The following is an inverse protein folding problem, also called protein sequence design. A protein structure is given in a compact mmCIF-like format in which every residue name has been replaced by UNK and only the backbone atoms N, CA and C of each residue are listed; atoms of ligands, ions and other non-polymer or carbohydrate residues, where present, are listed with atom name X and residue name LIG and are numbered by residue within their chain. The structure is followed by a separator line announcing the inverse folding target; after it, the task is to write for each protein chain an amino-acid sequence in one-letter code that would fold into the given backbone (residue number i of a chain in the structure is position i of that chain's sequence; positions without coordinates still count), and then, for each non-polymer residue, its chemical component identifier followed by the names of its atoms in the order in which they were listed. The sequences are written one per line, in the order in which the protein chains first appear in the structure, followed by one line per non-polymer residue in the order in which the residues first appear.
data_IF_190196118023
#
_entry.id   IF_190196118023
#
_cell.length_a   1.000
_cell.length_b   1.000
_cell.length_c   1.000
_cell.angle_alpha   90.00
_cell.angle_beta   90.00
_cell.angle_gamma   90.00
#
_symmetry.space_group_name_H-M   'P 1'
#
loop_
_entity.id
_entity.type
_entity.pdbx_description
1 polymer ?
#
# COMPACT_ATOMS: atom_id res chain seq x y z
N UNK A 1 -8.50 11.37 -26.80
CA UNK A 1 -8.32 10.86 -24.81
C UNK A 1 -6.86 11.55 -24.80
N UNK A 2 -6.78 11.67 -23.26
CA UNK A 2 -5.19 12.35 -22.81
C UNK A 2 -4.41 10.66 -22.39
N UNK A 3 -3.99 10.65 -23.06
CA UNK A 3 -2.39 9.00 -22.70
C UNK A 3 -2.62 9.69 -21.13
N UNK A 4 -2.73 8.55 -20.44
CA UNK A 4 -2.61 7.85 -19.22
C UNK A 4 -1.16 7.50 -18.78
N UNK A 5 0.28 8.52 -18.84
CA UNK A 5 1.20 7.99 -19.28
C UNK A 5 1.91 7.82 -17.56
N UNK A 6 2.18 6.77 -17.10
CA UNK A 6 2.71 6.32 -15.61
C UNK A 6 4.17 6.25 -15.11
N UNK A 7 4.88 6.29 -14.86
CA UNK A 7 6.22 5.85 -14.48
C UNK A 7 6.31 4.97 -13.86
N UNK A 8 7.15 3.53 -13.69
CA UNK A 8 7.46 2.28 -13.61
C UNK A 8 9.00 2.10 -13.03
N UNK A 9 9.11 1.09 -13.21
CA UNK A 9 10.74 1.04 -12.83
C UNK A 9 10.17 -0.78 -13.74
N UNK A 10 11.36 -0.75 -14.80
CA UNK A 10 11.78 -1.92 -15.26
C UNK A 10 12.21 -3.42 -14.63
N UNK A 11 12.36 -4.41 -14.96
CA UNK A 11 13.29 -5.52 -13.94
C UNK A 11 14.63 -5.09 -13.67
N UNK A 12 15.19 -4.13 -14.65
CA UNK A 12 16.72 -4.26 -13.93
C UNK A 12 16.79 -2.46 -13.30
N UNK A 13 15.29 -2.33 -13.17
CA UNK A 13 15.46 -0.71 -11.86
C UNK A 13 15.63 0.42 -12.74
N UNK A 14 15.05 0.59 -14.31
CA UNK A 14 15.24 1.53 -15.11
C UNK A 14 13.85 1.94 -14.66
N UNK A 15 13.88 3.52 -14.71
CA UNK A 15 12.66 4.40 -14.76
C UNK A 15 12.32 4.29 -16.33
N UNK A 16 10.72 3.64 -16.20
CA UNK A 16 10.40 3.66 -17.78
C UNK A 16 8.61 4.47 -17.58
N UNK A 17 8.36 4.86 -18.81
CA UNK A 17 7.00 5.04 -18.89
C UNK A 17 6.29 4.74 -19.58
N UNK A 18 5.22 3.85 -19.34
CA UNK A 18 4.21 2.65 -20.04
C UNK A 18 2.70 3.97 -19.78
N UNK A 19 2.10 3.62 -21.00
CA UNK A 19 0.25 3.92 -21.21
C UNK A 19 -0.41 2.68 -20.28
N UNK A 20 -1.13 3.58 -19.18
CA UNK A 20 -1.65 2.37 -18.72
C UNK A 20 -2.95 1.99 -18.79
N UNK A 21 -3.77 2.81 -20.60
CA UNK A 21 -4.53 2.26 -21.13
C UNK A 21 -4.46 1.33 -21.99
N UNK A 22 -3.28 1.34 -22.54
CA UNK A 22 -2.84 0.31 -23.59
C UNK A 22 -2.69 -1.15 -22.87
N UNK A 23 -2.16 -0.93 -21.78
CA UNK A 23 -1.01 -2.10 -21.42
C UNK A 23 -2.57 -2.85 -20.57
N UNK A 24 -3.25 -2.20 -19.72
CA UNK A 24 -4.50 -2.46 -19.07
C UNK A 24 -5.37 -3.21 -20.29
N UNK A 25 -5.50 -2.89 -21.42
CA UNK A 25 -6.41 -3.69 -22.47
C UNK A 25 -6.21 -4.84 -22.78
N UNK A 26 -4.58 -4.92 -22.41
CA UNK A 26 -3.39 -6.45 -22.87
C UNK A 26 -3.90 -7.71 -21.48
N UNK A 27 -4.61 -7.10 -20.01
CA UNK A 27 -4.71 -7.81 -18.89
C UNK A 27 -6.38 -7.80 -18.69
N UNK A 28 -6.86 -9.64 -18.54
CA UNK A 28 -7.56 -9.63 -17.91
C UNK A 28 -7.40 -10.37 -16.52
N UNK A 29 -8.68 -9.79 -15.77
CA UNK A 29 -9.43 -10.47 -14.12
C UNK A 29 -9.38 -12.08 -14.17
N UNK A 30 -9.32 -12.40 -15.44
CA UNK A 30 -9.06 -13.79 -15.87
C UNK A 30 -7.44 -14.68 -16.04
N UNK A 31 -6.96 -13.45 -16.69
CA UNK A 31 -5.62 -13.83 -17.35
C UNK A 31 -4.54 -13.81 -15.35
N UNK A 32 -5.14 -13.04 -14.94
CA UNK A 32 -4.67 -12.60 -13.01
C UNK A 32 -5.13 -14.73 -12.23
N UNK A 33 -6.11 -14.84 -12.58
CA UNK A 33 -6.61 -15.60 -12.00
C UNK A 33 -5.90 -17.25 -12.32
N UNK A 34 -5.41 -17.28 -13.61
CA UNK A 34 -5.19 -18.18 -14.26
C UNK A 34 -3.63 -18.78 -13.98
N UNK A 35 -3.09 -17.48 -13.34
CA UNK A 35 -1.59 -17.52 -12.98
C UNK A 35 -0.48 -16.90 -13.87
N UNK A 36 -1.08 -16.11 -15.22
CA UNK A 36 -0.11 -16.29 -16.32
C UNK A 36 0.60 -15.12 -16.32
N UNK A 37 1.01 -14.20 -15.30
CA UNK A 37 1.71 -13.11 -14.88
C UNK A 37 3.34 -14.02 -14.64
N UNK A 38 4.12 -13.82 -15.13
CA UNK A 38 5.33 -13.91 -15.00
C UNK A 38 6.13 -12.60 -13.79
N UNK A 39 7.35 -12.89 -13.26
CA UNK A 39 7.68 -12.16 -12.45
C UNK A 39 7.97 -10.67 -12.79
N UNK A 40 8.70 -10.42 -14.68
CA UNK A 40 8.55 -9.11 -15.08
C UNK A 40 7.60 -8.32 -15.67
N UNK A 41 6.33 -8.93 -14.90
CA UNK A 41 4.67 -7.86 -15.16
C UNK A 41 4.41 -8.06 -13.75
N UNK A 42 4.72 -8.05 -12.42
CA UNK A 42 4.36 -7.58 -11.30
C UNK A 42 4.45 -6.47 -10.91
N UNK A 43 5.09 -5.33 -12.06
CA UNK A 43 4.49 -3.65 -11.25
C UNK A 43 3.07 -3.42 -12.44
N UNK A 44 2.68 -4.20 -13.23
CA UNK A 44 1.46 -4.45 -14.01
C UNK A 44 0.42 -5.10 -12.53
N UNK A 45 0.51 -5.64 -12.34
CA UNK A 45 -0.09 -6.68 -11.65
C UNK A 45 -0.58 -5.93 -10.25
N UNK A 46 0.67 -5.29 -9.75
CA UNK A 46 -0.06 -3.87 -8.61
C UNK A 46 -0.76 -2.68 -9.53
N UNK A 47 -0.48 -2.53 -10.52
CA UNK A 47 -1.86 -1.30 -11.19
C UNK A 47 -2.92 -1.74 -11.78
N UNK A 48 -2.52 -2.83 -11.89
CA UNK A 48 -3.89 -3.56 -12.78
C UNK A 48 -4.77 -4.06 -11.12
N UNK A 49 -4.35 -4.39 -10.07
CA UNK A 49 -5.17 -4.51 -8.71
C UNK A 49 -5.47 -3.30 -8.41
N UNK A 50 -5.09 -2.63 -8.46
CA UNK A 50 -5.49 -1.23 -8.19
C UNK A 50 -6.48 -0.26 -9.18
N UNK A 51 -6.20 -0.52 -10.85
CA UNK A 51 -6.89 0.13 -11.42
C UNK A 51 -7.74 -0.87 -11.96
N UNK A 52 -8.21 -2.24 -12.06
CA UNK A 52 -9.11 -3.33 -12.28
C UNK A 52 -10.52 -1.99 -12.28
N UNK A 53 -10.80 -1.37 -13.92
CA UNK A 53 -11.94 -0.46 -13.92
C UNK A 53 -13.27 -1.14 -14.31
N UNK A 54 -13.19 -2.54 -14.21
CA UNK A 54 -14.48 -3.36 -14.37
C UNK A 54 -15.38 -4.06 -13.01
N UNK A 55 -15.06 -3.58 -12.13
CA UNK A 55 -15.74 -3.69 -10.95
C UNK A 55 -15.16 -3.18 -9.79
N UNK A 56 -16.26 -3.54 -8.65
CA UNK A 56 -15.65 -3.18 -7.14
C UNK A 56 -14.77 -3.55 -6.53
N UNK A 57 -13.30 -3.85 -7.72
CA UNK A 57 -12.04 -4.66 -7.42
C UNK A 57 -10.67 -4.24 -7.38
N UNK A 58 -10.52 -2.85 -6.58
CA UNK A 58 -9.52 -2.73 -6.00
C UNK A 58 -9.32 -3.00 -4.72
N UNK A 59 -8.57 -3.96 -4.27
CA UNK A 59 -8.84 -4.81 -2.92
C UNK A 59 -8.17 -3.79 -2.56
N UNK A 60 -8.03 -2.92 -1.95
CA UNK A 60 -8.09 -1.74 -0.73
C UNK A 60 -9.44 -0.88 -0.96
N UNK A 61 -10.41 -1.05 -2.24
CA UNK A 61 -11.42 -0.25 -1.78
C UNK A 61 -12.93 -1.66 -1.82
N UNK A 62 -12.92 -2.04 -1.16
CA UNK A 62 -14.06 -2.83 -0.59
C UNK A 62 -15.24 -3.12 0.35
N UNK A 63 -16.44 -3.20 -0.20
CA UNK A 63 -17.62 -3.85 0.57
C UNK A 63 -18.31 -2.49 1.25
N UNK A 64 -18.28 -1.22 1.48
CA UNK A 64 -17.96 -0.35 2.55
C UNK A 64 -16.79 0.79 3.17
N UNK A 65 -15.78 -0.09 2.74
CA UNK A 65 -14.55 0.55 2.63
C UNK A 65 -14.23 1.19 1.47
N UNK A 66 -14.81 2.40 0.92
CA UNK A 66 -14.26 2.57 -0.20
C UNK A 66 -14.03 4.96 0.15
N UNK A 67 -13.52 5.04 -1.35
CA UNK A 67 -12.92 6.57 -1.24
C UNK A 67 -14.21 7.10 -1.53
N UNK A 68 -14.85 8.27 -0.81
CA UNK A 68 -15.62 9.11 -0.92
C UNK A 68 -15.21 10.58 -1.75
N UNK A 69 -16.05 11.36 -2.47
CA UNK A 69 -15.42 13.04 -2.99
C UNK A 69 -14.87 13.24 -1.90
N UNK A 70 -14.14 13.94 -1.97
CA UNK A 70 -13.51 14.89 -0.70
C UNK A 70 -12.74 14.14 0.44
N UNK A 71 -12.88 13.36 0.71
CA UNK A 71 -12.05 12.47 1.52
C UNK A 71 -10.81 13.01 1.43
N UNK A 72 -9.90 13.00 2.80
CA UNK A 72 -8.49 12.72 2.84
C UNK A 72 -7.73 11.60 3.11
N UNK A 73 -7.29 11.47 1.95
CA UNK A 73 -6.66 9.61 2.17
C UNK A 73 -5.07 9.55 2.51
N UNK A 74 -4.74 8.58 3.23
CA UNK A 74 -3.77 8.40 4.09
C UNK A 74 -3.13 7.05 3.44
N UNK A 75 -2.04 7.05 2.24
CA UNK A 75 -1.53 6.50 1.61
C UNK A 75 -0.26 5.52 2.17
N UNK A 76 0.42 4.56 3.03
CA UNK A 76 1.03 4.32 3.38
C UNK A 76 1.50 3.20 2.81
N UNK A 77 3.05 3.11 2.28
CA UNK A 77 3.49 2.44 1.31
C UNK A 77 3.26 2.74 0.02
N UNK A 78 2.99 3.87 -0.43
CA UNK A 78 2.16 4.29 -1.36
C UNK A 78 3.06 3.81 -2.99
N UNK A 79 4.57 3.13 -2.63
CA UNK A 79 5.07 2.74 -3.89
C UNK A 79 5.08 3.74 -4.84
N UNK A 80 5.01 3.22 -6.40
CA UNK A 80 5.44 4.36 -7.49
C UNK A 80 3.87 5.32 -7.74
N UNK A 81 3.00 5.43 -6.68
CA UNK A 81 1.67 5.81 -6.69
C UNK A 81 0.70 5.47 -7.67
N UNK A 82 0.44 4.42 -7.53
CA UNK A 82 -1.27 4.21 -8.38
C UNK A 82 -1.94 4.18 -7.67
N UNK A 83 -2.28 4.09 -6.61
CA UNK A 83 -3.42 3.72 -5.43
C UNK A 83 -3.21 6.06 -5.12
N UNK A 84 -2.75 6.14 -5.06
CA UNK A 84 -2.52 7.88 -4.72
C UNK A 84 -3.17 8.49 -5.93
N UNK A 85 -3.07 8.01 -7.25
CA UNK A 85 -3.61 8.51 -8.80
C UNK A 85 -5.36 8.24 -8.14
N UNK A 86 -5.49 6.70 -7.95
CA UNK A 86 -7.02 6.29 -8.03
C UNK A 86 -7.61 7.36 -6.94
N UNK A 87 -7.07 8.00 -5.80
CA UNK A 87 -7.70 8.30 -4.99
C UNK A 87 -7.90 9.60 -5.19
N UNK A 88 -7.20 10.23 -6.34
CA UNK A 88 -7.64 11.48 -7.15
C UNK A 88 -8.52 11.48 -7.95
N UNK A 89 -8.83 9.77 -8.55
CA UNK A 89 -9.48 9.67 -10.21
C UNK A 89 -10.83 9.69 -8.87
N UNK A 90 -11.11 8.76 -8.01
CA UNK A 90 -12.36 8.86 -6.88
C UNK A 90 -12.70 10.36 -6.29
N UNK A 91 -12.28 11.19 -6.27
CA UNK A 91 -12.47 12.52 -5.95
C UNK A 91 -11.81 12.93 -4.12
N UNK A 92 -10.69 12.35 -4.15
CA UNK A 92 -10.20 12.63 -3.21
C UNK A 92 -9.73 14.01 -3.18
N UNK A 93 -10.01 14.65 -1.53
CA UNK A 93 -9.45 15.97 -1.59
C UNK A 93 -8.13 16.61 -1.54
N UNK A 94 -7.49 15.01 -0.69
CA UNK A 94 -6.09 15.61 -0.61
C UNK A 94 -5.60 13.74 -0.16
N UNK A 95 -4.72 13.60 -0.35
CA UNK A 95 -3.64 12.37 -0.67
C UNK A 95 -2.62 12.50 -0.11
N UNK A 96 -2.10 11.78 1.54
CA UNK A 96 -0.80 12.01 1.82
C UNK A 96 -0.12 10.68 1.83
N UNK A 97 1.04 10.91 1.09
CA UNK A 97 1.63 9.55 0.83
C UNK A 97 3.42 9.27 1.05
N UNK A 98 3.54 8.11 1.53
CA UNK A 98 4.98 7.99 2.26
C UNK A 98 5.26 6.89 1.64
N UNK A 99 6.28 6.73 1.16
CA UNK A 99 7.11 5.92 0.06
C UNK A 99 8.67 6.16 0.96
N UNK A 100 9.54 5.01 1.42
CA UNK A 100 11.00 4.62 2.18
C UNK A 100 11.65 4.78 0.85
N UNK A 101 11.72 4.22 -0.47
CA UNK A 101 12.46 3.44 -1.08
C UNK A 101 12.81 4.77 -2.01
N UNK A 102 13.82 5.04 -2.27
CA UNK A 102 14.13 6.03 -3.52
C UNK A 102 13.70 5.83 -4.68
N UNK A 103 13.92 4.34 -5.68
CA UNK A 103 13.62 4.22 -6.81
C UNK A 103 12.14 4.46 -7.01
N UNK A 104 11.52 3.59 -6.16
CA UNK A 104 9.81 3.88 -6.26
C UNK A 104 9.57 5.42 -6.23
N UNK A 105 9.95 5.83 -4.95
CA UNK A 105 9.48 7.58 -4.11
C UNK A 105 10.13 8.48 -5.45
N UNK A 106 11.07 8.47 -6.66
CA UNK A 106 11.00 9.33 -7.82
C UNK A 106 10.19 8.84 -8.65
N UNK A 107 9.62 7.75 -8.70
CA UNK A 107 8.84 7.29 -9.72
C UNK A 107 7.46 7.86 -9.06
N UNK A 108 6.49 8.01 -7.55
CA UNK A 108 5.96 8.64 -6.64
C UNK A 108 5.69 10.02 -7.39
N UNK A 109 6.87 10.98 -7.21
CA UNK A 109 7.22 11.95 -7.19
C UNK A 109 7.33 12.49 -9.10
N UNK A 110 7.15 11.99 -9.80
CA UNK A 110 6.33 11.83 -10.95
C UNK A 110 5.16 11.74 -11.52
N UNK A 111 4.69 11.03 -10.97
CA UNK A 111 3.13 10.30 -11.14
C UNK A 111 2.49 11.20 -9.92
N UNK A 112 2.75 12.31 -9.12
CA UNK A 112 1.98 12.71 -8.38
C UNK A 112 0.99 13.73 -9.11
N UNK A 113 -0.69 13.36 -8.49
CA UNK A 113 -1.52 14.34 -9.07
C UNK A 113 -1.19 15.51 -8.41
N UNK A 114 -1.86 17.02 -8.79
CA UNK A 114 -2.04 18.24 -7.86
C UNK A 114 -2.59 17.93 -6.53
N UNK A 115 -3.36 16.71 -5.90
CA UNK A 115 -4.02 16.30 -4.58
C UNK A 115 -3.23 15.93 -3.69
N UNK A 116 -1.75 15.65 -4.29
CA UNK A 116 -1.07 14.62 -3.73
C UNK A 116 0.12 14.89 -3.22
N UNK A 117 0.60 14.95 -2.13
CA UNK A 117 1.53 15.47 -0.61
C UNK A 117 2.15 13.88 -0.32
N UNK A 118 4.08 13.70 -1.00
CA UNK A 118 4.91 13.00 -0.93
C UNK A 118 5.93 13.02 0.22
N UNK A 119 6.15 12.15 0.73
CA UNK A 119 6.90 11.91 2.01
C UNK A 119 8.18 11.12 1.96
N UNK A 120 9.38 11.13 1.77
CA UNK A 120 10.07 9.97 1.79
C UNK A 120 10.51 9.88 2.95
N UNK A 121 9.54 8.83 3.37
CA UNK A 121 9.63 8.03 4.64
C UNK A 121 9.11 6.83 5.43
N UNK A 122 9.47 6.36 5.31
CA UNK A 122 8.93 4.38 6.13
C UNK A 122 8.21 5.62 7.46
N UNK A 123 6.62 4.58 7.44
CA UNK A 123 5.50 4.91 8.77
C UNK A 123 5.65 3.27 9.51
N UNK A 124 5.74 3.69 10.80
CA UNK A 124 5.77 2.57 11.65
C UNK A 124 5.38 2.42 13.31
N UNK A 125 5.87 2.38 13.76
CA UNK A 125 5.28 1.79 15.26
C UNK A 125 6.54 3.19 16.31
N UNK A 126 7.66 3.25 15.85
CA UNK A 126 8.44 4.67 16.22
C UNK A 126 9.26 4.85 15.53
N UNK A 127 9.56 6.39 15.77
CA UNK A 127 10.35 7.49 15.09
C UNK A 127 12.33 6.88 15.33
N UNK A 128 12.89 6.28 14.17
CA UNK A 128 14.09 5.24 14.06
C UNK A 128 14.63 5.34 12.15
N UNK A 129 15.93 5.13 12.32
CA UNK A 129 16.22 4.77 10.96
C UNK A 129 16.72 3.35 11.04
N UNK A 130 15.89 3.16 9.76
CA UNK A 130 16.07 1.52 9.49
C UNK A 130 16.45 0.82 8.27
N UNK A 131 17.08 0.22 7.86
CA UNK A 131 17.83 -0.46 6.75
C UNK A 131 16.60 -1.66 5.60
N UNK A 132 16.44 -0.62 4.93
CA UNK A 132 15.30 -1.15 4.02
C UNK A 132 16.43 -2.23 2.59
N UNK A 133 16.17 -3.79 2.24
CA UNK A 133 16.85 -4.17 1.47
C UNK A 133 16.18 -4.55 0.64
N UNK A 134 16.60 -5.01 -0.77
CA UNK A 134 15.76 -5.53 -1.43
C UNK A 134 16.03 -6.44 -2.18
N UNK A 135 15.89 -7.93 -1.65
CA UNK A 135 16.71 -9.63 -2.15
C UNK A 135 16.50 -9.94 -3.18
N UNK A 136 16.17 -9.04 -4.36
CA UNK A 136 15.80 -10.13 -5.53
C UNK A 136 16.15 -8.89 -6.79
N UNK A 137 15.42 -9.21 -8.01
CA UNK A 137 15.49 -8.28 -9.28
C UNK A 137 14.41 -7.36 -8.96
N UNK A 138 14.82 -6.13 -9.37
CA UNK A 138 13.64 -5.08 -9.05
C UNK A 138 12.25 -5.57 -10.07
N UNK A 139 12.14 -6.57 -10.63
CA UNK A 139 10.18 -7.58 -10.62
C UNK A 139 9.78 -7.04 -9.47
N UNK A 140 10.44 -7.30 -7.95
CA UNK A 140 9.46 -7.70 -6.94
C UNK A 140 9.83 -6.14 -5.85
N UNK A 141 10.01 -4.98 -6.64
CA UNK A 141 10.60 -3.70 -5.68
C UNK A 141 9.05 -3.50 -4.54
N UNK A 142 8.03 -3.92 -5.24
CA UNK A 142 6.85 -3.99 -3.80
C UNK A 142 6.96 -4.54 -2.51
N UNK A 143 8.30 -5.78 -2.84
CA UNK A 143 8.34 -6.61 -1.99
C UNK A 143 9.55 -6.03 -0.80
N UNK A 144 10.35 -4.65 -0.88
CA UNK A 144 10.89 -4.36 -0.12
C UNK A 144 10.74 -3.98 1.83
N UNK A 145 11.30 -5.09 2.42
CA UNK A 145 10.85 -5.21 3.90
C UNK A 145 12.11 -4.50 4.61
N UNK A 146 11.80 -3.89 5.83
CA UNK A 146 12.92 -4.41 6.67
C UNK A 146 12.95 -5.64 7.53
N UNK A 147 12.01 -6.75 7.38
CA UNK A 147 11.91 -7.75 8.15
C UNK A 147 13.34 -8.70 7.27
N UNK A 148 14.29 -9.61 8.21
CA UNK A 148 15.48 -10.07 7.40
C UNK A 148 14.31 -11.60 6.97
N UNK A 149 13.88 -11.57 6.18
CA UNK A 149 13.62 -13.22 5.59
C UNK A 149 14.77 -14.15 5.26
N UNK A 150 14.88 -15.00 6.12
CA UNK A 150 16.04 -16.20 6.05
C UNK A 150 16.36 -16.13 4.45
N UNK A 151 17.19 -15.71 4.01
CA UNK A 151 17.67 -15.29 2.81
C UNK A 151 18.87 -16.47 2.18
N UNK A 152 18.90 -18.07 2.05
CA UNK A 152 19.14 -18.83 1.21
C UNK A 152 19.72 -18.37 -0.06
N UNK A 153 20.36 -18.01 -0.11
CA UNK A 153 20.44 -17.65 -1.62
C UNK A 153 20.40 -16.25 -2.26
N UNK A 154 19.26 -15.69 -2.04
CA UNK A 154 19.14 -14.08 -2.48
C UNK A 154 20.43 -13.53 -1.82
N UNK A 155 20.43 -12.74 -3.67
CA UNK A 155 21.54 -11.64 -3.36
C UNK A 155 20.56 -10.42 -3.21
N UNK A 156 21.57 -9.63 -2.20
CA UNK A 156 20.73 -8.10 -2.04
C UNK A 156 21.42 -7.12 -2.92
N UNK A 157 20.14 -6.56 -3.96
CA UNK A 157 20.73 -5.45 -5.04
C UNK A 157 20.64 -4.39 -4.50
N UNK A 158 20.04 -4.01 -3.24
CA UNK A 158 19.74 -2.62 -3.20
C UNK A 158 19.76 -2.83 -2.01
N UNK A 159 20.38 -1.55 -1.04
CA UNK A 159 19.87 -1.16 0.20
C UNK A 159 19.83 0.09 0.60
N UNK A 160 18.88 1.17 1.40
CA UNK A 160 18.94 2.19 1.40
C UNK A 160 18.26 1.82 3.19
N UNK A 161 18.87 3.72 3.73
CA UNK A 161 18.65 3.24 4.88
C UNK A 161 17.56 4.80 4.79
N UNK A 162 16.33 4.37 5.49
CA UNK A 162 15.24 5.40 5.78
C UNK A 162 15.00 5.67 7.10
N UNK A 163 14.29 7.02 7.44
CA UNK A 163 13.71 7.41 8.54
C UNK A 163 11.98 6.81 8.71
N UNK A 164 12.22 5.93 9.61
CA UNK A 164 10.94 5.82 9.98
C UNK A 164 10.05 6.73 10.88
N UNK A 165 9.10 7.06 10.52
CA UNK A 165 8.04 8.06 11.16
C UNK A 165 7.38 7.22 11.66
N UNK A 166 6.82 7.48 13.37
CA UNK A 166 5.67 6.51 13.98
C UNK A 166 4.76 7.32 13.44
N UNK A 167 3.33 6.65 13.54
CA UNK A 167 2.36 6.42 13.13
C UNK A 167 1.50 7.81 13.47
N UNK A 168 1.23 7.64 14.76
CA UNK A 168 0.73 9.04 15.42
C UNK A 168 1.36 10.44 15.18
N UNK A 169 2.71 10.22 15.06
CA UNK A 169 3.28 11.72 14.49
C UNK A 169 2.90 11.90 12.91
N UNK A 170 2.41 10.77 11.87
CA UNK A 170 2.29 11.14 10.80
C UNK A 170 0.46 11.73 10.98
N UNK A 171 -0.38 11.24 11.98
CA UNK A 171 -1.51 11.84 12.02
C UNK A 171 -1.12 13.24 12.93
N UNK A 172 -0.44 13.68 13.14
CA UNK A 172 -0.55 15.19 13.89
C UNK A 172 0.89 16.20 12.67
N UNK A 173 1.29 15.27 12.09
CA UNK A 173 1.34 15.98 11.10
C UNK A 173 0.79 16.72 9.70
N UNK A 174 -0.26 15.38 9.56
CA UNK A 174 -1.31 15.97 8.82
C UNK A 174 -2.16 16.82 9.53
N UNK A 175 -2.61 17.36 10.44
CA UNK A 175 -3.40 18.02 11.20
C UNK A 175 -4.75 18.28 10.65
N UNK A 176 -5.74 17.41 10.16
CA UNK A 176 -6.79 17.14 9.59
C UNK A 176 -7.12 15.79 9.58
N UNK A 177 -8.52 15.66 9.57
CA UNK A 177 -9.00 14.38 9.79
C UNK A 177 -8.44 13.50 8.44
N UNK A 178 -8.38 12.22 8.94
CA UNK A 178 -8.12 11.24 7.87
C UNK A 178 -9.28 10.25 7.48
N UNK A 179 -9.63 10.24 6.10
CA UNK A 179 -11.17 9.52 5.98
C UNK A 179 -10.79 8.25 5.47
N UNK A 180 -9.76 8.30 4.94
CA UNK A 180 -9.75 7.11 4.18
C UNK A 180 -7.82 6.56 4.21
N UNK A 181 -7.34 5.54 4.78
CA UNK A 181 -6.60 5.05 5.57
C UNK A 181 -6.05 3.70 4.44
N UNK A 182 -5.20 3.61 3.99
CA UNK A 182 -4.54 2.57 3.27
C UNK A 182 -3.04 2.09 3.71
N UNK A 183 -2.68 0.89 4.25
CA UNK A 183 -1.77 0.45 5.09
C UNK A 183 -0.89 -0.79 4.04
N UNK A 184 -0.18 -0.94 3.83
CA UNK A 184 0.78 -1.89 2.80
C UNK A 184 2.01 -1.64 3.10
N UNK A 185 3.06 -2.09 3.85
CA UNK A 185 4.18 -1.41 4.16
C UNK A 185 5.69 -2.72 4.15
N UNK A 186 4.50 -3.93 3.26
CA UNK A 186 5.30 -5.40 2.84
C UNK A 186 5.93 -5.56 4.81
N UNK A 187 5.44 -5.35 5.76
CA UNK A 187 5.66 -6.49 7.35
C UNK A 187 5.50 -5.32 7.83
N UNK A 188 5.50 -5.46 9.19
CA UNK A 188 5.28 -4.18 10.09
C UNK A 188 4.32 -3.75 10.63
N UNK A 189 2.81 -4.24 9.60
CA UNK A 189 1.52 -3.61 9.77
C UNK A 189 1.05 -4.31 11.13
N UNK A 190 1.34 -4.90 11.38
CA UNK A 190 0.85 -5.52 13.38
C UNK A 190 1.55 -4.24 14.30
N UNK A 191 2.90 -4.04 14.29
CA UNK A 191 3.36 -3.26 14.93
C UNK A 191 2.77 -1.88 15.06
N UNK A 192 2.43 -1.24 13.73
CA UNK A 192 1.84 -0.11 13.05
C UNK A 192 0.52 0.04 13.96
N UNK A 193 -0.09 -0.97 13.86
CA UNK A 193 -1.95 -1.21 14.00
C UNK A 193 -2.04 -1.29 15.68
N UNK A 194 -0.93 -1.77 16.40
CA UNK A 194 -0.75 -1.94 17.96
C UNK A 194 -0.09 -0.63 18.73
N UNK A 195 0.35 0.26 17.57
CA UNK A 195 1.09 1.61 18.27
C UNK A 195 0.05 2.38 17.87
N UNK A 196 -0.98 2.87 16.97
CA UNK A 196 -1.98 3.78 16.60
C UNK A 196 -2.69 3.74 17.61
N UNK A 197 -3.13 5.18 17.94
CA UNK A 197 -4.29 5.35 19.56
C UNK A 197 -5.50 5.17 18.96
N UNK A 198 -6.23 4.92 19.51
CA UNK A 198 -7.86 4.90 19.26
C UNK A 198 -8.54 6.04 19.13
N UNK A 199 -7.22 7.44 19.60
CA UNK A 199 -8.22 8.49 18.99
C UNK A 199 -8.00 8.69 17.59
N UNK A 200 -6.65 8.41 17.00
CA UNK A 200 -6.79 8.09 15.62
C UNK A 200 -7.40 7.61 14.86
N UNK A 201 -6.97 6.46 15.57
CA UNK A 201 -7.72 5.29 14.78
C UNK A 201 -9.28 5.51 14.14
N UNK A 202 -10.33 6.06 15.72
CA UNK A 202 -11.15 6.61 15.62
C UNK A 202 -11.70 7.67 14.53
N UNK A 203 -10.57 8.46 14.23
CA UNK A 203 -11.07 10.01 13.57
C UNK A 203 -11.18 8.89 12.39
N UNK A 204 -10.45 7.62 11.47
CA UNK A 204 -10.58 7.28 10.37
C UNK A 204 -12.23 6.91 10.18
N UNK A 205 -12.52 7.28 8.83
CA UNK A 205 -13.80 6.48 8.58
C UNK A 205 -13.74 4.94 7.69
N UNK A 206 -12.54 4.74 6.96
CA UNK A 206 -12.17 3.46 5.90
C UNK A 206 -10.61 3.32 6.76
N UNK A 207 -10.35 1.85 7.04
CA UNK A 207 -9.16 1.55 7.19
C UNK A 207 -8.68 0.14 6.30
N UNK A 208 -7.91 -0.17 4.89
CA UNK A 208 -7.69 -0.77 4.12
C UNK A 208 -6.34 -1.40 4.34
N UNK A 209 -6.15 -2.38 5.05
CA UNK A 209 -4.45 -2.75 5.42
C UNK A 209 -4.39 -4.27 4.67
N UNK A 210 -3.39 -4.60 3.91
CA UNK A 210 -2.46 -5.71 3.69
C UNK A 210 -1.68 -5.89 4.36
N UNK A 211 -1.69 -7.18 5.01
CA UNK A 211 -1.15 -8.24 5.94
C UNK A 211 0.07 -9.12 5.36
N UNK A 212 1.63 -9.00 5.39
CA UNK A 212 2.33 -10.21 5.05
C UNK A 212 2.55 -10.87 5.87
N UNK A 213 3.18 -10.41 6.84
CA UNK A 213 3.73 -11.40 8.48
C UNK A 213 2.34 -12.05 8.96
N UNK A 214 2.15 -13.63 8.05
CA UNK A 214 1.38 -14.28 9.42
C UNK A 214 2.41 -15.06 9.83
N UNK A 215 2.13 -14.96 11.13
CA UNK A 215 2.88 -15.75 11.83
C UNK A 215 1.49 -16.51 12.94
N UNK A 216 2.75 -17.23 14.17
CA UNK A 216 1.63 -17.83 14.73
C UNK A 216 0.97 -16.74 15.88
N UNK A 217 1.41 -15.72 16.38
CA UNK A 217 1.06 -14.70 16.72
C UNK A 217 -0.05 -13.78 16.10
N UNK A 218 -0.32 -13.63 15.04
CA UNK A 218 -1.57 -13.26 13.70
C UNK A 218 -2.39 -13.62 14.17
N UNK A 219 -3.30 -14.62 14.29
CA UNK A 219 -4.84 -15.04 14.83
C UNK A 219 -4.61 -14.44 16.56
N UNK A 220 -3.99 -14.28 17.07
CA UNK A 220 -4.12 -12.94 18.08
C UNK A 220 -4.24 -12.10 18.23
N UNK A 221 -3.42 -11.26 17.28
CA UNK A 221 -3.25 -10.23 17.16
C UNK A 221 -4.73 -9.77 16.28
N UNK A 222 -5.32 -10.62 15.16
CA UNK A 222 -6.20 -9.98 14.26
C UNK A 222 -7.65 -10.10 15.53
N UNK A 223 -7.85 -10.83 16.44
CA UNK A 223 -8.90 -11.34 17.35
C UNK A 223 -8.75 -10.09 18.54
N UNK A 224 -7.48 -9.85 18.57
CA UNK A 224 -7.59 -8.15 19.47
C UNK A 224 -7.72 -7.09 18.78
N UNK A 225 -7.32 -6.75 17.80
CA UNK A 225 -7.87 -5.95 16.73
C UNK A 225 -9.06 -5.77 16.59
N UNK A 226 -9.74 -6.71 15.95
CA UNK A 226 -11.13 -6.92 15.86
C UNK A 226 -11.61 -6.50 17.05
N UNK A 227 -11.67 -6.90 17.90
CA UNK A 227 -12.90 -6.39 19.20
C UNK A 227 -12.23 -4.86 19.79
N UNK A 228 -11.30 -4.64 19.34
CA UNK A 228 -10.62 -3.18 19.32
C UNK A 228 -11.43 -2.33 18.23
N UNK A 229 -10.99 -2.73 17.38
CA UNK A 229 -11.81 -1.91 15.91
C UNK A 229 -13.57 -1.62 16.15
N UNK A 230 -14.05 -3.05 16.87
CA UNK A 230 -16.11 -3.25 17.05
C UNK A 230 -15.55 -1.90 17.90
N UNK A 231 -15.09 -1.98 19.21
CA UNK A 231 -15.40 -1.14 20.43
C UNK A 231 -15.51 0.87 19.71
N UNK A 232 -14.86 0.63 18.46
CA UNK A 232 -14.09 2.20 17.88
C UNK A 232 -15.51 2.12 17.14
N UNK A 233 -16.35 1.14 17.08
CA UNK A 233 -17.48 1.50 16.15
C UNK A 233 -17.65 1.44 14.70
N UNK A 234 -16.10 0.43 14.11
CA UNK A 234 -16.02 -0.11 12.71
C UNK A 234 -16.71 -1.29 12.55
N UNK A 235 -17.25 -1.27 11.62
CA UNK A 235 -17.34 -2.65 10.92
C UNK A 235 -16.50 -3.24 10.29
N UNK A 236 -16.33 -4.65 9.27
CA UNK A 236 -15.41 -4.96 8.54
C UNK A 236 -15.33 -6.39 7.76
N UNK A 237 -14.36 -6.28 7.63
CA UNK A 237 -14.15 -8.27 6.89
C UNK A 237 -12.37 -8.01 6.86
N UNK A 238 -12.12 -9.51 6.57
CA UNK A 238 -10.60 -9.87 6.41
C UNK A 238 -10.89 -10.88 5.25
N UNK A 239 -10.09 -10.38 4.16
CA UNK A 239 -9.94 -11.54 3.23
C UNK A 239 -9.04 -12.19 2.95
N UNK A 240 -8.80 -13.57 2.82
CA UNK A 240 -7.96 -14.09 2.89
C UNK A 240 -7.26 -14.53 1.37
N UNK A 241 -5.66 -14.55 0.91
CA UNK A 241 -5.77 -14.45 -0.18
C UNK A 241 -4.70 -15.93 -0.19
N UNK A 242 -4.99 -16.77 -1.54
CA UNK A 242 -4.01 -17.67 -1.70
C UNK A 242 -3.84 -18.92 -0.97
N UNK A 243 -2.87 -19.30 -0.86
CA UNK A 243 -2.07 -20.24 0.43
C UNK A 243 -2.45 -19.67 1.94
N UNK A 244 -2.86 -18.94 2.24
CA UNK A 244 -3.36 -17.86 3.24
C UNK A 244 -2.53 -16.76 3.88
N UNK A 245 -0.96 -16.77 3.27
CA UNK A 245 0.10 -15.83 3.83
C UNK A 245 -0.32 -14.86 3.94
N UNK A 246 -1.09 -13.89 3.00
CA UNK A 246 -1.44 -12.65 2.40
C UNK A 246 -3.13 -12.37 2.72
N UNK A 247 -3.37 -11.58 3.96
CA UNK A 247 -4.72 -10.87 3.82
C UNK A 247 -5.05 -9.87 4.10
N UNK A 248 -6.17 -9.23 3.49
CA UNK A 248 -7.13 -7.89 3.33
C UNK A 248 -7.40 -7.69 4.52
N UNK A 249 -7.87 -6.82 5.82
CA UNK A 249 -8.66 -6.54 6.34
C UNK A 249 -8.84 -4.77 5.71
N UNK A 250 -10.17 -5.11 5.62
CA UNK A 250 -11.26 -3.77 5.06
C UNK A 250 -12.11 -3.55 6.33
N UNK A 251 -11.79 -2.19 6.95
CA UNK A 251 -12.74 -1.43 7.81
C UNK A 251 -13.73 -0.36 7.27
N UNK A 252 -14.83 -0.24 8.17
CA UNK A 252 -15.48 0.91 8.02
C UNK A 252 -16.54 1.28 9.00
N UNK A 253 -16.75 2.44 8.73
CA UNK A 253 -17.94 3.36 10.04
C UNK A 253 -19.71 3.86 9.07
#
# INVERSE_FOLDING_TARGET
MSKKLFWTLSPQGNKVLRDLETENENFTIEDYRLGKYDANNYIWFEMFQSFSFQSDGCDYERMGCQIEKGDVVLDIGANIGVFAHRAEMRGASKVYCFEPMTPTFECLLKNKGPKTFVYKNAVGSKNTFMDFKIHTDFSHIGGASFHEEPTTGKNIIFEEKALMVNINDVFTTIGEKVDFFKLDIEGGEIELLNEITDENLSSVRCLSAEFHEINEDFNEFQRQFWDRALSLGFNGFCLYHGDGKLRTLSLWK
#
